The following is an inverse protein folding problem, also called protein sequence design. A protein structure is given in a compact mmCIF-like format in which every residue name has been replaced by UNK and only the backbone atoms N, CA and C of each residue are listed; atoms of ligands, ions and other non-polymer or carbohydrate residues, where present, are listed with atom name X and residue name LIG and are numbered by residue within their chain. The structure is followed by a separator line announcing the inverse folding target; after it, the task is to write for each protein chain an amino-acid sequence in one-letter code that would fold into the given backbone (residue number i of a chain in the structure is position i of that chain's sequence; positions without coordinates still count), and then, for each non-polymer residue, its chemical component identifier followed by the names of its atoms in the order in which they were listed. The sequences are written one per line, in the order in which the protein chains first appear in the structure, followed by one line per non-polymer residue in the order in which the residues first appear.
data_IF_103732541455
#
_entry.id   IF_103732541455
#
_cell.length_a   1.000
_cell.length_b   1.000
_cell.length_c   1.000
_cell.angle_alpha   90.00
_cell.angle_beta   90.00
_cell.angle_gamma   90.00
#
_symmetry.space_group_name_H-M   'P 1'
#
loop_
_entity.id
_entity.type
_entity.pdbx_description
1 polymer ?
#
# COMPACT_ATOMS: atom_id res chain seq x y z
N UNK A 1 5.18 16.55 -0.96
CA UNK A 1 5.10 17.18 0.22
C UNK A 1 6.45 17.45 0.96
N UNK A 2 6.23 15.86 1.85
CA UNK A 2 7.56 15.92 2.66
C UNK A 2 9.07 15.63 2.15
N UNK A 3 9.17 16.20 1.02
CA UNK A 3 10.80 16.60 0.18
C UNK A 3 11.32 15.33 0.27
N UNK A 4 10.57 13.80 0.60
CA UNK A 4 11.70 12.91 0.17
C UNK A 4 12.46 12.72 -1.29
N UNK A 5 13.77 12.72 -1.14
CA UNK A 5 14.73 12.50 -2.56
C UNK A 5 14.64 11.75 -3.13
N UNK A 6 13.92 10.26 -3.40
CA UNK A 6 13.54 9.52 -4.35
C UNK A 6 12.51 8.14 -3.29
N UNK A 7 11.30 8.36 -4.29
CA UNK A 7 10.46 7.48 -4.12
C UNK A 7 9.93 6.43 -5.22
N UNK A 8 10.01 5.41 -4.45
CA UNK A 8 9.82 3.90 -5.46
C UNK A 8 8.30 3.23 -4.86
N UNK A 9 7.78 2.87 -5.98
CA UNK A 9 6.24 2.01 -5.95
C UNK A 9 6.49 0.57 -6.51
N UNK A 10 6.36 -0.21 -5.77
CA UNK A 10 6.24 -1.66 -6.25
C UNK A 10 4.86 -1.74 -6.61
N UNK A 11 4.15 -2.70 -7.39
CA UNK A 11 3.43 -2.92 -7.71
C UNK A 11 3.66 -4.23 -8.55
N UNK A 12 2.06 -5.11 -8.31
CA UNK A 12 2.38 -6.39 -9.14
C UNK A 12 1.70 -6.58 -10.23
N UNK A 13 2.72 -6.91 -11.83
CA UNK A 13 1.88 -6.81 -12.96
C UNK A 13 0.65 -7.32 -13.09
N UNK A 14 -0.42 -6.93 -13.72
CA UNK A 14 -1.14 -7.39 -14.40
C UNK A 14 -1.10 -8.94 -15.14
N UNK A 15 -2.49 -9.55 -15.23
CA UNK A 15 -2.56 -10.52 -15.94
C UNK A 15 -1.70 -11.09 -17.23
N UNK A 16 -1.57 -9.29 -18.14
CA UNK A 16 -0.42 -9.12 -19.31
C UNK A 16 0.62 -8.94 -19.02
N UNK A 17 1.41 -9.04 -17.82
CA UNK A 17 2.61 -8.26 -17.74
C UNK A 17 2.68 -7.13 -17.53
N UNK A 18 1.90 -5.88 -17.57
CA UNK A 18 1.94 -4.94 -17.99
C UNK A 18 1.11 -3.79 -16.29
N UNK A 19 1.70 -3.18 -16.06
CA UNK A 19 0.71 -2.57 -14.99
C UNK A 19 -0.64 -1.93 -15.46
N UNK A 20 -0.93 -1.38 -14.38
CA UNK A 20 -2.10 -1.13 -14.39
C UNK A 20 -2.36 0.37 -15.10
N UNK A 21 -3.07 1.13 -16.00
CA UNK A 21 -2.75 2.56 -16.20
C UNK A 21 -3.27 3.77 -15.64
N UNK A 22 -4.47 3.27 -14.92
CA UNK A 22 -4.90 4.49 -14.10
C UNK A 22 -3.80 4.36 -12.79
N UNK A 23 -3.37 3.49 -12.34
CA UNK A 23 -2.11 3.24 -11.14
C UNK A 23 -0.99 3.78 -11.76
N UNK A 24 -0.76 4.33 -13.15
CA UNK A 24 0.46 5.11 -13.79
C UNK A 24 0.77 6.31 -13.81
N UNK A 25 -0.81 6.62 -13.99
CA UNK A 25 -1.39 7.55 -14.04
C UNK A 25 -1.61 8.52 -12.52
N UNK A 26 -1.89 8.00 -11.53
CA UNK A 26 -1.79 8.37 -10.09
C UNK A 26 -0.11 8.74 -9.90
N UNK A 27 0.77 7.71 -10.00
CA UNK A 27 2.08 7.14 -9.56
C UNK A 27 2.30 8.51 -9.81
N UNK A 28 2.39 9.17 -11.38
CA UNK A 28 3.17 10.14 -12.25
C UNK A 28 2.76 11.48 -11.50
N UNK A 29 1.60 11.36 -11.39
CA UNK A 29 0.49 12.36 -10.58
C UNK A 29 1.37 13.10 -9.40
N UNK A 30 1.46 11.59 -8.21
CA UNK A 30 1.83 11.36 -7.07
C UNK A 30 3.36 11.92 -6.74
N UNK A 31 4.21 12.02 -7.85
CA UNK A 31 5.81 12.36 -8.01
C UNK A 31 6.30 11.08 -7.77
N UNK A 32 5.96 9.99 -8.20
CA UNK A 32 6.84 8.51 -7.90
C UNK A 32 8.22 8.72 -9.06
N UNK A 33 9.38 8.72 -8.69
CA UNK A 33 10.80 8.74 -9.51
C UNK A 33 10.43 7.22 -10.39
N UNK A 34 10.50 5.96 -9.34
CA UNK A 34 10.69 4.66 -10.25
C UNK A 34 9.62 3.65 -9.52
N UNK A 35 8.95 3.08 -10.61
CA UNK A 35 8.11 1.74 -10.53
C UNK A 35 8.74 0.51 -10.98
N UNK A 36 8.56 -0.11 -10.00
CA UNK A 36 8.70 -2.31 -10.17
C UNK A 36 7.60 -2.83 -10.59
N UNK A 37 7.57 -3.68 -11.19
CA UNK A 37 6.66 -4.69 -11.33
C UNK A 37 6.54 -5.86 -10.55
N UNK A 38 6.59 -5.65 -8.87
CA UNK A 38 6.67 -6.86 -7.77
C UNK A 38 5.74 -6.40 -6.69
N UNK A 39 5.27 -7.82 -6.10
CA UNK A 39 4.37 -7.24 -5.59
C UNK A 39 4.58 -8.36 -4.12
N UNK A 40 3.72 -8.42 -2.96
CA UNK A 40 3.62 -9.62 -1.52
C UNK A 40 5.14 -9.31 -0.89
N UNK A 41 5.44 -10.59 -0.43
CA UNK A 41 6.75 -10.32 0.70
C UNK A 41 8.08 -9.86 -0.12
N UNK A 42 7.83 -10.63 -1.52
CA UNK A 42 9.41 -10.37 -2.07
C UNK A 42 9.83 -9.00 -2.28
N UNK A 43 8.25 -8.50 -2.79
CA UNK A 43 8.97 -6.80 -3.12
C UNK A 43 9.17 -6.26 -1.59
N UNK A 44 8.63 -6.46 -0.45
CA UNK A 44 9.27 -5.82 0.64
C UNK A 44 10.34 -6.21 0.79
N UNK A 45 10.57 -7.25 0.72
CA UNK A 45 12.82 -7.58 1.24
C UNK A 45 13.18 -7.17 0.08
N UNK A 46 13.10 -7.25 -1.13
CA UNK A 46 13.34 -6.20 -2.40
C UNK A 46 13.60 -4.72 -1.57
N UNK A 47 12.97 -4.28 -1.23
CA UNK A 47 13.37 -2.68 -1.12
C UNK A 47 13.79 -2.67 0.08
N UNK A 48 13.68 -3.82 1.28
CA UNK A 48 14.28 -3.97 2.38
C UNK A 48 16.00 -3.81 2.83
N UNK A 49 16.20 -5.05 1.84
CA UNK A 49 17.53 -5.32 1.46
C UNK A 49 18.08 -4.52 0.36
N UNK A 50 17.52 -4.64 -0.82
CA UNK A 50 18.10 -3.96 -2.12
C UNK A 50 18.36 -5.17 -2.57
N UNK A 51 18.31 -4.94 -3.81
CA UNK A 51 18.57 -6.44 -5.27
C UNK A 51 19.39 -5.42 -6.21
N UNK A 52 19.83 -5.80 -7.45
CA UNK A 52 20.64 -5.74 -8.14
C UNK A 52 19.91 -4.25 -9.37
N UNK A 53 18.51 -4.61 -8.99
CA UNK A 53 17.93 -3.72 -9.65
C UNK A 53 16.76 -2.47 -9.16
N UNK A 54 16.46 -3.34 -7.80
CA UNK A 54 15.62 -2.52 -7.07
C UNK A 54 16.54 -1.84 -5.43
N UNK A 55 16.55 -0.85 -5.13
CA UNK A 55 17.68 0.16 -4.80
C UNK A 55 17.11 -0.23 -2.81
N UNK A 56 17.62 -0.42 -2.35
CA UNK A 56 17.27 -0.15 -1.21
C UNK A 56 16.33 0.67 -0.49
N UNK A 57 15.30 1.11 -0.01
CA UNK A 57 14.98 1.72 0.61
C UNK A 57 14.85 1.58 2.71
N UNK A 58 14.62 3.47 3.10
CA UNK A 58 14.99 3.77 4.45
C UNK A 58 13.23 3.70 4.76
N UNK A 59 12.31 3.27 4.10
CA UNK A 59 11.01 3.45 4.77
C UNK A 59 9.98 3.06 4.01
N UNK A 60 9.01 1.78 3.98
CA UNK A 60 8.32 1.02 3.61
C UNK A 60 7.09 1.24 4.26
N UNK A 61 6.03 1.68 3.42
CA UNK A 61 4.44 2.30 3.48
C UNK A 61 3.60 1.38 2.24
N UNK A 62 2.48 1.47 3.12
CA UNK A 62 1.70 1.08 2.08
C UNK A 62 0.44 -0.57 2.63
N UNK A 63 -0.76 -0.47 2.55
CA UNK A 63 -1.28 -1.65 2.97
C UNK A 63 -0.85 -2.65 1.95
N UNK A 64 -1.46 -3.96 2.30
CA UNK A 64 -1.24 -5.62 1.57
C UNK A 64 -1.91 -6.27 2.31
N UNK A 65 -1.68 -7.42 1.84
CA UNK A 65 -2.61 -8.69 2.61
C UNK A 65 -1.81 -9.46 3.41
N UNK A 66 -1.95 -10.46 4.36
CA UNK A 66 -1.16 -11.23 5.49
C UNK A 66 -0.26 -11.33 4.56
N UNK A 67 0.45 -11.73 3.75
CA UNK A 67 2.23 -11.97 3.56
C UNK A 67 3.25 -10.49 3.14
N UNK A 68 2.39 -9.74 2.70
CA UNK A 68 3.30 -8.45 2.58
C UNK A 68 2.62 -7.94 4.32
N UNK A 69 1.68 -7.86 4.89
CA UNK A 69 1.57 -7.44 6.63
C UNK A 69 2.92 -8.18 7.53
N UNK A 70 3.29 -9.17 7.12
CA UNK A 70 4.11 -10.39 7.81
C UNK A 70 5.18 -10.05 7.62
N UNK A 71 5.90 -9.93 6.31
CA UNK A 71 6.77 -9.47 5.62
C UNK A 71 7.47 -7.95 6.47
N UNK A 72 6.62 -6.99 6.04
CA UNK A 72 6.92 -5.56 6.85
C UNK A 72 7.01 -5.84 8.44
N UNK A 73 6.35 -6.65 8.95
CA UNK A 73 6.39 -7.00 10.49
C UNK A 73 8.29 -7.77 10.93
N UNK A 74 8.59 -8.54 10.00
CA UNK A 74 9.48 -9.57 10.15
C UNK A 74 10.74 -8.51 10.05
N UNK A 75 10.73 -7.69 8.82
CA UNK A 75 11.77 -6.47 8.86
C UNK A 75 11.63 -5.17 9.25
N UNK A 76 10.92 -5.18 10.54
CA UNK A 76 10.88 -3.88 11.66
C UNK A 76 12.27 -3.75 11.93
N UNK A 77 12.60 -2.59 11.82
CA UNK A 77 14.47 -2.40 12.20
C UNK A 77 14.99 -2.44 11.16
N UNK A 78 15.20 -3.25 10.07
CA UNK A 78 15.88 -3.79 8.96
C UNK A 78 15.91 -2.47 8.21
N UNK A 79 14.37 -1.98 8.13
CA UNK A 79 13.80 -0.88 7.39
C UNK A 79 12.25 -0.08 8.30
N UNK A 80 12.41 1.35 8.01
CA UNK A 80 11.45 1.31 8.49
C UNK A 80 9.99 1.20 7.71
N UNK A 81 9.18 0.77 8.72
CA UNK A 81 7.33 0.56 8.40
C UNK A 81 6.14 1.94 9.10
N UNK A 82 5.43 1.89 8.15
CA UNK A 82 4.52 2.80 8.53
C UNK A 82 3.58 2.19 10.01
N UNK A 83 3.19 0.79 9.31
CA UNK A 83 2.24 0.46 10.53
C UNK A 83 2.23 -1.34 9.91
N UNK A 84 2.03 -1.91 10.60
CA UNK A 84 1.25 -3.99 10.20
C UNK A 84 0.00 -3.39 9.97
N UNK A 85 -0.42 -3.04 8.76
CA UNK A 85 -1.89 -2.91 8.46
C UNK A 85 -2.55 -4.35 8.27
N UNK A 86 -4.30 -4.38 9.66
CA UNK A 86 -4.92 -5.11 9.99
C UNK A 86 -5.88 -5.47 8.42
N UNK A 87 -7.27 -5.70 8.82
CA UNK A 87 -8.28 -6.07 8.05
C UNK A 87 -8.95 -4.65 8.19
N UNK A 88 -9.58 -3.81 7.32
CA UNK A 88 -10.18 -2.57 7.51
C UNK A 88 -11.72 -2.62 8.29
N UNK A 89 -11.77 -1.78 8.85
CA UNK A 89 -12.76 -1.95 9.85
C UNK A 89 -13.67 -0.42 9.67
N UNK A 90 -14.93 -0.16 10.01
CA UNK A 90 -15.92 0.91 10.20
C UNK A 90 -16.68 1.03 11.61
N UNK A 91 -16.71 1.73 12.54
CA UNK A 91 -17.69 2.04 13.64
C UNK A 91 -18.81 3.13 12.66
N UNK A 92 -20.21 2.79 13.33
CA UNK A 92 -20.93 3.93 13.08
C UNK A 92 -22.00 3.98 14.42
N UNK A 93 -21.75 5.12 14.60
CA UNK A 93 -22.59 5.45 15.77
C UNK A 93 -23.67 6.41 15.37
N UNK A 94 -25.13 6.32 15.53
CA UNK A 94 -26.37 7.36 15.08
C UNK A 94 -27.45 6.83 16.03
N UNK A 95 -28.26 8.39 15.79
CA UNK A 95 -29.13 8.24 16.71
C UNK A 95 -30.32 8.57 15.56
N UNK A 96 -31.53 9.14 15.99
CA UNK A 96 -32.81 8.97 15.82
C UNK A 96 -33.19 9.61 14.45
N UNK A 97 -32.12 10.56 14.24
CA UNK A 97 -32.23 11.79 13.05
C UNK A 97 -31.16 11.29 11.90
N UNK A 98 -30.25 10.30 12.23
CA UNK A 98 -29.69 9.47 11.09
C UNK A 98 -30.63 8.80 9.89
N UNK A 99 -30.20 8.52 8.19
CA UNK A 99 -30.71 8.65 7.47
C UNK A 99 -30.45 7.26 6.92
N UNK A 100 -31.58 6.12 7.24
CA UNK A 100 -30.85 4.78 7.44
C UNK A 100 -30.63 4.13 5.96
N UNK A 101 -31.09 5.07 4.49
CA UNK A 101 -30.39 4.48 3.50
C UNK A 101 -28.41 4.90 3.72
N UNK A 102 -28.33 5.89 4.45
CA UNK A 102 -26.93 6.65 4.15
C UNK A 102 -26.12 5.48 5.04
N UNK A 103 -27.06 5.04 6.25
CA UNK A 103 -26.25 3.64 6.92
C UNK A 103 -25.59 2.80 6.71
N UNK A 104 -26.64 2.46 5.87
CA UNK A 104 -26.53 0.96 5.15
C UNK A 104 -25.62 1.14 3.89
N UNK A 105 -25.45 2.52 3.24
CA UNK A 105 -24.42 2.53 2.47
C UNK A 105 -23.30 2.43 2.85
N UNK A 106 -22.69 2.80 4.16
CA UNK A 106 -21.58 2.58 4.80
C UNK A 106 -21.34 1.88 5.30
N UNK A 107 -22.23 0.89 6.08
CA UNK A 107 -21.52 -0.48 6.36
C UNK A 107 -21.45 -1.39 4.90
N UNK A 108 -21.94 -1.12 3.99
CA UNK A 108 -21.73 -1.68 3.07
C UNK A 108 -20.13 -1.45 2.53
N UNK A 109 -20.12 -0.10 2.17
CA UNK A 109 -18.56 0.10 1.97
C UNK A 109 -17.50 -0.38 2.57
N UNK A 110 -17.36 -1.24 3.80
CA UNK A 110 -16.16 -2.06 4.09
C UNK A 110 -17.13 -3.38 4.65
N UNK A 111 -17.75 -3.78 4.42
CA UNK A 111 -17.89 -5.29 4.10
C UNK A 111 -17.36 -6.09 3.65
#
# INVERSE_FOLDING_TARGET
IAGVGEIIMVTPPGRNGTPDKNIMAAAYTAGVDRVFLAGGAQAVAALAYGTETIPRVDKVVGPGNIFVATAKKQLFGTVGIDMVAGPSEILIVADETANPKFLAADMLSQA
#
